data_IF_885829400602
#
_entry.id   IF_885829400602
#
_cell.length_a   1.000
_cell.length_b   1.000
_cell.length_c   1.000
_cell.angle_alpha   90.00
_cell.angle_beta   90.00
_cell.angle_gamma   90.00
#
_symmetry.space_group_name_H-M   'P 1'
#
loop_
_entity.id
_entity.type
_entity.pdbx_description
1 polymer ?
#
# COMPACT_ATOMS: atom_id res chain seq x y z
N UNK A 1 21.48 -15.53 26.02
CA UNK A 1 20.24 -16.10 25.47
C UNK A 1 20.25 -15.31 24.06
N UNK A 2 20.17 -15.82 22.58
CA UNK A 2 19.72 -15.14 21.41
C UNK A 2 18.70 -15.34 21.83
N UNK A 3 17.70 -14.02 21.94
CA UNK A 3 16.14 -13.77 21.47
C UNK A 3 15.99 -14.14 20.31
N UNK A 4 15.31 -15.53 20.22
CA UNK A 4 14.78 -15.19 18.75
C UNK A 4 13.50 -14.71 18.49
N UNK A 5 14.27 -13.58 17.88
CA UNK A 5 12.88 -12.75 17.36
C UNK A 5 12.67 -13.08 16.41
N UNK A 6 11.47 -13.56 16.51
CA UNK A 6 10.28 -13.83 15.37
C UNK A 6 10.31 -12.91 14.22
N UNK A 7 9.11 -13.11 13.34
CA UNK A 7 9.28 -12.52 12.41
C UNK A 7 7.79 -11.45 12.67
N UNK A 8 7.85 -10.22 12.58
CA UNK A 8 6.71 -9.46 12.36
C UNK A 8 5.59 -9.81 11.95
N UNK A 9 5.22 -10.61 10.40
CA UNK A 9 4.22 -11.14 9.89
C UNK A 9 3.43 -12.16 11.26
N UNK A 10 4.33 -12.92 11.43
CA UNK A 10 4.03 -13.94 12.27
C UNK A 10 3.07 -13.16 13.70
N UNK A 11 2.83 -11.94 13.98
CA UNK A 11 2.48 -11.32 14.97
C UNK A 11 0.52 -11.00 14.25
N UNK A 12 0.41 -11.30 13.26
CA UNK A 12 -0.32 -11.36 12.49
C UNK A 12 -1.22 -12.22 12.88
N UNK A 13 -3.14 -12.14 13.36
CA UNK A 13 -3.90 -13.34 13.46
C UNK A 13 -4.55 -14.01 11.76
N UNK A 14 -4.28 -13.11 10.94
CA UNK A 14 -4.48 -13.05 9.59
C UNK A 14 -3.86 -13.82 8.81
N UNK A 15 -2.64 -14.23 9.70
CA UNK A 15 -1.47 -15.20 8.72
C UNK A 15 -1.18 -16.38 8.89
N UNK A 16 -1.62 -17.50 9.95
CA UNK A 16 -2.60 -18.76 9.72
C UNK A 16 -3.74 -18.82 9.11
N UNK A 17 -4.61 -17.42 9.07
CA UNK A 17 -5.75 -17.30 8.46
C UNK A 17 -5.81 -18.29 6.41
N UNK A 18 -4.52 -17.04 6.06
CA UNK A 18 -3.98 -16.65 4.68
C UNK A 18 -3.20 -18.02 4.25
N UNK A 19 -2.68 -18.50 5.28
CA UNK A 19 -1.48 -19.79 5.04
C UNK A 19 -2.67 -20.94 4.74
N UNK A 20 -3.48 -21.37 5.46
CA UNK A 20 -4.31 -22.36 5.21
C UNK A 20 -5.35 -22.12 3.90
N UNK A 21 -6.01 -21.06 4.12
CA UNK A 21 -6.70 -20.52 2.71
C UNK A 21 -6.39 -21.17 1.44
N UNK A 22 -7.25 -22.16 1.14
CA UNK A 22 -6.58 -22.95 -0.31
C UNK A 22 -7.09 -22.07 -1.41
N UNK A 23 -8.27 -21.86 -1.39
CA UNK A 23 -9.05 -20.94 -2.41
C UNK A 23 -8.71 -19.32 -2.52
N UNK A 24 -8.10 -18.86 -3.69
CA UNK A 24 -7.92 -17.48 -3.95
C UNK A 24 -8.73 -16.81 -3.11
N UNK A 25 -9.93 -16.91 -3.48
CA UNK A 25 -11.14 -15.98 -3.30
C UNK A 25 -11.21 -15.84 -2.00
N UNK A 26 -11.27 -16.86 -0.98
CA UNK A 26 -11.31 -16.91 0.53
C UNK A 26 -9.65 -15.61 0.56
N UNK A 27 -8.82 -16.29 0.31
CA UNK A 27 -7.25 -15.41 0.18
C UNK A 27 -7.73 -13.63 0.23
N UNK A 28 -9.04 -13.16 -0.96
CA UNK A 28 -8.86 -12.38 -1.17
C UNK A 28 -10.16 -11.54 -0.13
N UNK A 29 -11.15 -12.13 0.30
CA UNK A 29 -11.93 -12.11 1.53
C UNK A 29 -10.90 -11.83 2.58
N UNK A 30 -10.32 -12.67 3.05
CA UNK A 30 -9.47 -12.15 4.15
C UNK A 30 -8.64 -10.65 4.07
N UNK A 31 -8.15 -10.51 2.76
CA UNK A 31 -7.68 -9.39 2.46
C UNK A 31 -8.77 -7.74 2.50
N UNK A 32 -10.04 -7.89 2.03
CA UNK A 32 -10.90 -7.39 2.59
C UNK A 32 -10.98 -6.98 4.22
N UNK A 33 -11.18 -8.15 4.49
CA UNK A 33 -11.58 -8.33 6.04
C UNK A 33 -10.14 -7.44 7.22
N UNK A 34 -8.97 -7.65 6.21
CA UNK A 34 -7.90 -6.76 7.14
C UNK A 34 -7.78 -5.35 7.39
N UNK A 35 -8.47 -4.99 5.77
CA UNK A 35 -8.39 -3.30 5.95
C UNK A 35 -10.02 -2.73 6.99
N UNK A 36 -11.11 -3.82 7.12
CA UNK A 36 -12.16 -3.80 7.81
C UNK A 36 -11.81 -3.80 9.28
N UNK A 37 -11.09 -4.47 10.03
CA UNK A 37 -11.05 -4.84 11.45
C UNK A 37 -9.48 -4.88 11.65
N UNK A 38 -8.26 -4.93 10.57
CA UNK A 38 -7.05 -4.84 10.94
C UNK A 38 -6.41 -3.65 11.82
N UNK A 39 -5.22 -3.84 12.50
CA UNK A 39 -4.53 -3.24 13.45
C UNK A 39 -3.18 -2.82 12.37
N UNK A 40 -1.98 -1.78 13.43
CA UNK A 40 -0.70 -2.06 13.09
C UNK A 40 0.20 -3.41 12.87
N UNK A 41 -0.21 -4.09 13.43
CA UNK A 41 0.37 -5.56 13.05
C UNK A 41 0.03 -6.27 12.29
N UNK A 42 -1.06 -5.94 11.24
CA UNK A 42 -1.33 -6.33 10.17
C UNK A 42 -0.40 -5.89 8.93
N UNK A 43 0.37 -4.70 8.80
CA UNK A 43 1.48 -3.85 8.27
C UNK A 43 2.25 -4.69 7.41
N UNK A 44 3.15 -5.52 8.59
CA UNK A 44 3.84 -6.51 7.99
C UNK A 44 3.66 -7.56 7.53
N UNK A 45 1.88 -8.37 7.54
CA UNK A 45 1.89 -9.60 6.71
C UNK A 45 1.60 -8.54 5.51
N UNK A 46 0.93 -7.64 5.40
CA UNK A 46 0.23 -7.22 3.89
C UNK A 46 1.65 -6.71 3.07
N UNK A 47 3.19 -6.12 3.33
CA UNK A 47 4.05 -6.00 3.06
C UNK A 47 4.67 -7.41 2.59
N UNK A 48 4.67 -8.57 3.32
CA UNK A 48 5.46 -9.69 2.85
C UNK A 48 4.15 -10.57 1.58
N UNK A 49 2.97 -10.21 1.77
CA UNK A 49 1.80 -10.37 0.73
C UNK A 49 2.34 -9.28 -1.05
N UNK A 50 2.49 -8.14 -0.72
CA UNK A 50 2.98 -7.81 -2.25
C UNK A 50 4.60 -8.40 -2.73
N UNK A 51 4.82 -9.30 -2.13
CA UNK A 51 5.67 -10.26 -2.80
C UNK A 51 5.59 -11.46 -3.04
N UNK A 52 4.13 -11.61 -2.77
CA UNK A 52 3.69 -12.94 -3.44
C UNK A 52 3.29 -13.68 -4.93
N UNK A 53 3.90 -14.91 -5.41
CA UNK A 53 4.19 -15.15 -6.68
C UNK A 53 2.30 -14.95 -7.51
N UNK A 54 1.43 -14.65 -6.91
CA UNK A 54 0.22 -14.30 -7.45
C UNK A 54 0.01 -13.08 -7.96
N UNK A 55 -0.39 -12.60 -9.16
CA UNK A 55 -0.34 -10.80 -8.86
C UNK A 55 -2.07 -10.36 -8.53
N UNK A 56 -2.56 -10.90 -8.29
CA UNK A 56 -4.10 -10.53 -8.00
C UNK A 56 -3.99 -10.36 -6.09
N UNK A 57 -3.35 -11.47 -5.26
CA UNK A 57 -2.83 -11.02 -3.92
C UNK A 57 -1.96 -10.05 -3.85
N UNK A 58 -0.54 -10.14 -4.61
CA UNK A 58 -0.03 -8.78 -4.66
C UNK A 58 -0.36 -7.29 -4.79
N UNK A 59 -1.36 -7.48 -5.72
CA UNK A 59 -1.90 -6.11 -5.72
C UNK A 59 -3.00 -5.45 -4.94
N UNK A 60 -3.60 -6.73 -4.40
CA UNK A 60 -4.82 -6.47 -3.79
C UNK A 60 -4.33 -6.47 -2.21
N UNK A 61 -3.22 -6.85 -1.60
CA UNK A 61 -2.28 -6.59 -0.36
C UNK A 61 -1.70 -5.22 -0.59
N UNK A 62 -1.19 -4.87 -1.46
CA UNK A 62 -0.75 -3.50 -1.78
C UNK A 62 -1.50 -2.41 -1.18
N UNK A 63 -2.82 -2.71 -2.34
CA UNK A 63 -4.06 -1.58 -1.87
C UNK A 63 -4.64 -1.90 -0.60
N UNK A 64 -5.13 -2.93 0.15
CA UNK A 64 -4.78 -2.28 1.44
C UNK A 64 -4.22 -2.24 2.31
N UNK A 65 -2.84 -2.40 1.97
CA UNK A 65 -2.22 -1.91 2.93
C UNK A 65 -1.95 -0.40 3.12
N UNK A 66 -2.12 0.17 2.10
CA UNK A 66 -2.18 1.54 1.48
C UNK A 66 -3.41 2.51 2.01
N UNK A 67 -4.61 1.59 2.09
CA UNK A 67 -5.75 1.88 2.20
C UNK A 67 -5.69 1.93 4.14
N UNK A 68 -5.25 0.44 4.25
CA UNK A 68 -4.84 0.58 6.15
C UNK A 68 -4.08 1.41 6.63
N UNK A 69 -2.80 1.93 6.13
CA UNK A 69 -2.39 3.13 6.71
C UNK A 69 -2.89 4.45 6.95
N UNK A 70 -3.63 4.81 5.69
CA UNK A 70 -4.56 5.77 5.72
C UNK A 70 -5.76 5.87 6.85
N UNK A 71 -6.05 4.69 7.00
CA UNK A 71 -6.94 4.68 8.13
C UNK A 71 -6.26 4.78 9.36
N UNK A 72 -5.41 4.29 9.77
CA UNK A 72 -4.76 4.30 10.99
C UNK A 72 -3.90 5.57 11.18
N UNK A 73 -3.87 6.80 10.25
CA UNK A 73 -3.29 7.96 10.39
C UNK A 73 -1.55 7.95 10.15
N UNK A 74 -0.83 6.75 9.50
CA UNK A 74 0.40 6.39 9.49
C UNK A 74 1.29 7.44 8.13
N UNK A 75 -0.08 7.53 7.37
CA UNK A 75 -0.20 8.35 6.32
C UNK A 75 1.67 9.26 6.86
N UNK A 76 2.45 9.71 7.71
CA UNK A 76 3.22 10.66 8.25
C UNK A 76 4.40 10.72 6.77
N UNK A 77 5.25 10.30 5.89
CA UNK A 77 6.23 10.26 5.28
C UNK A 77 5.71 9.43 3.63
N UNK A 78 4.89 9.63 2.99
CA UNK A 78 4.64 9.25 1.56
C UNK A 78 5.03 10.54 0.81
N UNK A 79 5.37 11.56 1.37
CA UNK A 79 5.54 12.51 0.19
C UNK A 79 6.31 12.28 -0.75
N UNK A 80 5.74 12.18 -1.85
CA UNK A 80 6.70 12.41 -3.13
C UNK A 80 7.97 11.45 -3.19
N UNK A 81 8.45 10.10 -2.99
CA UNK A 81 9.23 9.84 -3.65
C UNK A 81 9.32 10.26 -4.86
N UNK A 82 9.74 11.02 -5.72
CA UNK A 82 10.00 11.63 -6.83
C UNK A 82 10.93 10.56 -7.57
N UNK A 83 10.74 10.04 -9.00
CA UNK A 83 11.58 9.28 -9.39
C UNK A 83 12.78 9.55 -9.48
N UNK A 84 14.06 8.75 -9.03
CA UNK A 84 15.26 9.39 -9.13
C UNK A 84 15.72 9.96 -10.20
N UNK A 85 16.56 11.08 -10.54
CA UNK A 85 16.70 11.95 -11.49
C UNK A 85 17.05 10.55 -12.91
N UNK A 86 18.03 9.23 -12.63
CA UNK A 86 18.59 8.76 -13.64
C UNK A 86 17.26 8.13 -14.10
N UNK A 87 15.86 7.98 -13.66
CA UNK A 87 14.57 7.37 -14.52
C UNK A 87 13.64 8.49 -15.11
N UNK A 88 14.52 9.33 -15.24
CA UNK A 88 13.40 10.60 -15.79
C UNK A 88 13.49 10.26 -17.39
N UNK A 89 14.32 9.24 -17.84
CA UNK A 89 13.78 8.47 -19.25
C UNK A 89 12.86 8.32 -19.95
N UNK A 90 12.20 7.61 -18.56
CA UNK A 90 10.69 6.90 -18.39
C UNK A 90 9.68 7.85 -19.19
N UNK A 91 10.00 9.17 -18.46
CA UNK A 91 8.90 10.31 -18.99
C UNK A 91 9.07 10.54 -20.78
N UNK A 92 10.52 10.39 -21.54
CA UNK A 92 10.31 10.66 -22.54
C UNK A 92 10.01 9.25 -23.35
N UNK A 93 10.18 8.06 -22.98
CA UNK A 93 10.54 6.53 -23.50
C UNK A 93 8.81 6.28 -23.97
N UNK A 94 8.32 6.97 -22.70
CA UNK A 94 7.06 6.60 -22.61
C UNK A 94 5.83 7.67 -22.93
N UNK A 95 6.26 8.69 -23.73
CA UNK A 95 5.19 10.04 -23.59
C UNK A 95 4.64 10.45 -22.41
N UNK A 96 5.32 10.33 -21.25
CA UNK A 96 4.31 10.54 -20.10
C UNK A 96 4.72 11.90 -19.48
N UNK A 97 3.89 12.75 -19.89
CA UNK A 97 3.87 14.16 -19.61
C UNK A 97 2.52 14.18 -18.59
N UNK A 98 3.50 14.91 -17.44
CA UNK A 98 2.37 15.48 -16.47
C UNK A 98 1.25 16.34 -16.87
N UNK A 99 -0.06 15.57 -16.17
CA UNK A 99 -0.99 16.77 -16.62
C UNK A 99 -0.99 18.15 -17.13
N UNK A 100 -1.48 18.53 -17.73
CA UNK A 100 -1.48 20.04 -17.91
C UNK A 100 -2.77 20.38 -17.00
N UNK A 101 -1.91 21.10 -15.67
CA UNK A 101 -2.60 22.00 -15.06
C UNK A 101 -3.99 22.47 -15.45
N UNK A 102 -5.14 22.07 -15.75
CA UNK A 102 -6.26 23.10 -16.27
C UNK A 102 -6.74 23.79 -15.36
N UNK A 103 -6.74 25.40 -15.57
CA UNK A 103 -7.07 26.12 -14.40
C UNK A 103 -8.82 25.82 -14.52
N UNK A 104 -9.67 25.71 -15.15
CA UNK A 104 -10.54 25.16 -14.84
C UNK A 104 -10.90 23.77 -14.50
N UNK A 105 -10.61 23.02 -14.78
CA UNK A 105 -10.57 21.81 -13.89
C UNK A 105 -10.58 21.72 -12.30
N UNK A 106 -12.13 21.65 -12.21
CA UNK A 106 -12.10 21.64 -11.16
C UNK A 106 -12.45 20.18 -10.73
N UNK A 107 -11.59 19.94 -10.07
CA UNK A 107 -11.62 18.62 -9.46
C UNK A 107 -12.33 19.28 -7.81
N UNK A 108 -13.22 18.92 -7.16
CA UNK A 108 -13.98 19.38 -6.06
C UNK A 108 -13.36 19.49 -4.51
N UNK A 109 -11.97 19.32 -5.02
CA UNK A 109 -11.11 19.72 -3.38
C UNK A 109 -9.98 20.17 -3.56
N UNK A 110 -10.33 21.30 -3.34
CA UNK A 110 -9.45 22.33 -3.10
C UNK A 110 -8.46 22.35 -2.52
N UNK A 111 -7.12 22.94 -3.59
CA UNK A 111 -5.61 22.33 -3.10
C UNK A 111 -4.85 23.23 -1.82
N UNK A 112 -5.69 23.39 -0.74
CA UNK A 112 -5.50 24.24 0.37
C UNK A 112 -4.34 24.10 0.93
N UNK A 113 -3.45 22.66 0.77
CA UNK A 113 -2.91 21.80 1.69
C UNK A 113 -1.58 22.39 1.54
N UNK A 114 -1.61 23.14 0.56
CA UNK A 114 -0.07 24.17 0.28
C UNK A 114 0.35 25.63 1.11
N UNK A 115 -0.75 25.88 1.96
CA UNK A 115 -0.35 27.41 2.61
C UNK A 115 0.15 27.17 4.36
N UNK A 116 0.79 26.06 4.99
CA UNK A 116 1.17 25.80 6.27
C UNK A 116 2.45 25.77 6.07
N UNK A 117 2.85 26.77 7.03
CA UNK A 117 4.32 27.34 6.74
C UNK A 117 5.29 26.91 8.02
#
# INVERSE_FOLDING_TARGET
>A
MESQVLPDYLQSIFHPLLEHAKDMECKLMLLDEILEVGDKKELPLLKELESHDHPKISNKAFEIRSLLETKLGVDGERERRRLPMSLCFIYDEFNIRPSKIDPDLEFGVSLDILDSE
#
